data_IF_504088545866
#
_entry.id   IF_504088545866
#
_cell.length_a   1.000
_cell.length_b   1.000
_cell.length_c   1.000
_cell.angle_alpha   90.00
_cell.angle_beta   90.00
_cell.angle_gamma   90.00
#
_symmetry.space_group_name_H-M   'P 1'
#
loop_
_entity.id
_entity.type
_entity.pdbx_description
1 polymer ?
#
# COMPACT_ATOMS: atom_id res chain seq x y z
N UNK A 1 -19.90 4.85 -10.38
CA UNK A 1 -19.37 4.10 -11.33
C UNK A 1 -18.08 4.93 -11.83
N UNK A 2 -17.63 5.54 -12.65
CA UNK A 2 -17.51 6.24 -13.42
C UNK A 2 -15.86 6.55 -12.35
N UNK A 3 -16.44 7.61 -11.00
CA UNK A 3 -15.24 7.78 -10.20
C UNK A 3 -14.58 6.21 -9.67
N UNK A 4 -15.23 5.53 -9.17
CA UNK A 4 -14.93 4.08 -8.76
C UNK A 4 -13.82 3.63 -10.08
N UNK A 5 -14.61 3.63 -11.24
CA UNK A 5 -13.58 2.97 -12.11
C UNK A 5 -11.81 3.69 -12.68
N UNK A 6 -11.68 4.70 -12.23
CA UNK A 6 -10.96 5.61 -11.77
C UNK A 6 -10.00 5.40 -11.26
N UNK A 7 -10.79 5.03 -9.96
CA UNK A 7 -9.52 4.88 -8.63
C UNK A 7 -9.59 3.47 -9.05
N UNK A 8 -9.97 2.50 -9.61
CA UNK A 8 -9.20 1.10 -9.87
C UNK A 8 -8.23 1.04 -11.23
N UNK A 9 -8.30 1.86 -11.89
CA UNK A 9 -7.71 2.54 -12.70
C UNK A 9 -5.86 2.70 -11.99
N UNK A 10 -6.05 3.60 -11.19
CA UNK A 10 -5.21 3.78 -10.21
C UNK A 10 -4.71 3.39 -9.07
N UNK A 11 -5.46 2.64 -8.25
CA UNK A 11 -5.14 1.44 -7.92
C UNK A 11 -4.35 0.38 -8.49
N UNK A 12 -4.41 -0.03 -10.11
CA UNK A 12 -4.06 -1.19 -10.65
C UNK A 12 -2.46 -0.57 -11.46
N UNK A 13 -2.13 1.01 -11.57
CA UNK A 13 -1.43 1.70 -11.44
C UNK A 13 0.32 1.87 -10.59
N UNK A 14 -0.40 1.68 -9.41
CA UNK A 14 0.45 1.81 -7.94
C UNK A 14 1.77 1.18 -8.49
N UNK A 15 1.37 -0.19 -9.00
CA UNK A 15 3.19 -0.85 -9.06
C UNK A 15 4.29 0.02 -10.06
N UNK A 16 3.29 0.34 -11.55
CA UNK A 16 4.71 0.81 -12.29
C UNK A 16 4.55 2.53 -11.54
N UNK A 17 3.53 3.24 -11.23
CA UNK A 17 4.55 4.08 -10.26
C UNK A 17 5.21 4.41 -9.18
N UNK A 18 5.24 3.29 -8.85
CA UNK A 18 6.18 2.91 -7.58
C UNK A 18 7.88 2.83 -8.42
N UNK A 19 7.77 1.89 -9.68
CA UNK A 19 9.03 1.57 -10.04
C UNK A 19 9.44 2.56 -10.81
N UNK A 20 8.43 3.59 -11.88
CA UNK A 20 9.12 4.84 -11.99
C UNK A 20 9.42 5.68 -11.01
N UNK A 21 8.73 6.10 -10.14
CA UNK A 21 9.59 6.73 -9.19
C UNK A 21 10.83 6.37 -8.84
N UNK A 22 10.99 5.00 -8.58
CA UNK A 22 12.12 4.77 -7.74
C UNK A 22 13.39 5.12 -8.42
N UNK A 23 13.12 5.51 -9.76
CA UNK A 23 14.56 5.68 -10.87
C UNK A 23 14.68 6.96 -10.40
N UNK A 24 14.26 7.84 -9.43
CA UNK A 24 14.07 9.33 -9.19
C UNK A 24 15.57 9.34 -8.15
N UNK A 25 15.43 8.33 -7.36
CA UNK A 25 16.17 8.55 -5.93
C UNK A 25 17.67 7.45 -5.67
N UNK A 26 18.43 8.03 -5.74
CA UNK A 26 20.08 6.83 -6.01
C UNK A 26 20.04 5.89 -4.93
N UNK A 27 20.88 4.72 -5.12
CA UNK A 27 20.81 3.62 -4.29
C UNK A 27 21.40 4.12 -3.22
N UNK A 28 22.47 5.11 -2.63
CA UNK A 28 22.88 5.42 -1.71
C UNK A 28 21.81 5.72 -0.52
N UNK A 29 20.96 6.59 -1.28
CA UNK A 29 19.91 7.08 0.06
C UNK A 29 18.99 6.30 0.51
N UNK A 30 18.61 5.06 0.41
CA UNK A 30 17.69 3.76 0.65
C UNK A 30 17.45 3.68 2.12
N UNK A 31 18.71 3.43 2.59
CA UNK A 31 19.05 3.12 3.83
C UNK A 31 18.96 4.40 5.10
N UNK A 32 18.76 5.98 4.03
CA UNK A 32 19.14 6.89 4.97
C UNK A 32 17.82 7.33 5.90
N UNK A 33 17.90 7.82 6.92
CA UNK A 33 16.35 8.17 7.75
C UNK A 33 16.71 9.65 8.10
N UNK A 34 15.93 10.48 7.70
CA UNK A 34 15.54 12.05 8.05
C UNK A 34 15.51 12.33 9.70
N UNK A 35 15.31 11.73 10.32
CA UNK A 35 15.24 11.33 11.65
C UNK A 35 14.72 10.23 12.60
N UNK A 36 15.24 9.57 13.47
CA UNK A 36 15.47 8.21 13.82
C UNK A 36 13.79 7.59 14.32
N UNK A 37 12.70 8.40 14.19
CA UNK A 37 11.22 8.09 14.07
C UNK A 37 10.60 7.80 12.49
N UNK A 38 11.39 7.82 11.58
CA UNK A 38 11.14 8.33 10.43
C UNK A 38 11.67 6.67 9.70
N UNK A 39 11.09 6.08 8.74
CA UNK A 39 11.15 5.19 7.69
C UNK A 39 12.30 5.79 6.56
N UNK A 40 13.04 5.04 6.40
CA UNK A 40 14.17 4.95 5.43
C UNK A 40 13.46 4.65 3.77
N UNK A 41 13.67 4.96 2.89
CA UNK A 41 13.25 4.22 1.45
C UNK A 41 13.00 2.88 1.71
N UNK A 42 14.26 2.14 2.21
CA UNK A 42 13.78 0.27 2.35
C UNK A 42 12.71 0.27 2.79
N UNK A 43 12.86 0.49 4.17
CA UNK A 43 11.39 0.37 5.57
C UNK A 43 10.41 0.95 4.32
N UNK A 44 9.92 1.87 3.89
CA UNK A 44 9.19 2.24 3.13
C UNK A 44 8.58 1.16 2.15
N UNK A 45 9.77 0.37 1.45
CA UNK A 45 9.34 -0.40 0.50
C UNK A 45 8.97 -1.75 1.09
N UNK A 46 9.32 -2.34 1.83
CA UNK A 46 8.84 -3.19 2.35
C UNK A 46 7.49 -2.96 2.99
N UNK A 47 7.00 -1.99 4.05
CA UNK A 47 5.98 -1.62 4.19
C UNK A 47 5.20 -1.71 3.47
N UNK A 48 5.59 -0.80 2.05
CA UNK A 48 4.23 -1.21 1.05
C UNK A 48 3.87 -2.89 0.21
N UNK A 49 5.02 -3.24 0.65
CA UNK A 49 4.27 -5.19 0.33
C UNK A 49 3.41 -5.85 1.36
N UNK A 50 3.77 -5.65 2.91
CA UNK A 50 2.87 -5.84 3.99
C UNK A 50 1.63 -4.99 4.16
N UNK A 51 1.71 -3.69 3.63
CA UNK A 51 0.33 -3.30 3.58
C UNK A 51 -0.69 -3.66 2.75
N UNK A 52 0.05 -4.08 1.41
CA UNK A 52 -0.31 -4.63 0.41
C UNK A 52 -1.49 -6.08 0.28
N UNK A 53 -0.51 -6.73 1.72
CA UNK A 53 -0.72 -7.93 1.78
C UNK A 53 -1.95 -8.10 2.61
N UNK A 54 -2.11 -7.67 3.75
CA UNK A 54 -2.95 -7.15 4.65
C UNK A 54 -4.24 -6.24 3.66
N UNK A 55 -4.19 -5.80 2.66
CA UNK A 55 -4.91 -5.25 2.32
C UNK A 55 -5.49 -5.77 1.17
N UNK A 56 -5.14 -7.27 0.44
CA UNK A 56 -5.31 -8.40 -0.60
C UNK A 56 -6.21 -9.09 0.24
N UNK A 57 -5.64 -9.07 1.69
CA UNK A 57 -6.78 -10.50 2.35
C UNK A 57 -7.75 -9.65 2.49
N UNK A 58 -8.08 -8.10 3.53
CA UNK A 58 -8.94 -7.71 3.79
C UNK A 58 -10.24 -7.48 2.84
N UNK A 59 -9.26 -6.67 1.14
CA UNK A 59 -10.63 -6.40 0.22
C UNK A 59 -11.11 -8.18 -0.07
N UNK A 60 -10.99 -9.01 -0.25
CA UNK A 60 -11.66 -10.67 0.01
C UNK A 60 -12.30 -11.28 0.97
N UNK A 61 -12.28 -10.53 2.38
CA UNK A 61 -13.46 -10.71 3.18
C UNK A 61 -14.50 -10.01 3.18
N UNK A 62 -13.88 -8.20 2.71
CA UNK A 62 -15.24 -7.19 2.36
C UNK A 62 -15.63 -8.09 1.67
N UNK A 63 -15.27 -9.07 0.54
CA UNK A 63 -16.49 -9.14 -1.18
C UNK A 63 -16.95 -10.68 -0.37
N UNK A 64 -16.17 -11.60 -0.07
CA UNK A 64 -16.77 -12.67 0.31
C UNK A 64 -17.20 -13.23 1.63
N UNK A 65 -17.12 -11.84 3.15
CA UNK A 65 -17.34 -12.24 4.57
C UNK A 65 -18.05 -10.78 4.43
N UNK A 66 -19.46 -10.11 3.81
CA UNK A 66 -19.89 -9.01 4.58
C UNK A 66 -20.51 -9.05 5.62
N UNK A 67 -20.40 -7.56 6.14
CA UNK A 67 -20.61 -7.41 7.80
C UNK A 67 -19.80 -8.18 8.21
N UNK A 68 -18.95 -8.71 8.15
CA UNK A 68 -17.58 -9.67 9.27
C UNK A 68 -16.40 -8.40 9.58
N UNK A 69 -15.88 -8.79 11.12
CA UNK A 69 -14.50 -8.01 11.41
C UNK A 69 -13.53 -8.67 10.01
N UNK A 70 -12.63 -7.16 9.77
CA UNK A 70 -11.84 -6.99 9.51
C UNK A 70 -10.16 -6.19 10.03
N UNK A 71 -9.14 -7.05 10.30
CA UNK A 71 -8.03 -6.72 11.02
C UNK A 71 -7.42 -5.67 11.16
N UNK A 72 -6.56 -4.51 11.79
CA UNK A 72 -6.18 -3.59 11.38
C UNK A 72 -4.27 -4.23 11.84
N UNK A 73 -3.67 -3.48 11.84
CA UNK A 73 -2.27 -3.96 11.93
C UNK A 73 -1.16 -2.79 12.57
N UNK A 74 -0.62 -2.63 13.46
CA UNK A 74 0.11 -1.43 13.74
C UNK A 74 1.60 -1.68 12.96
N UNK A 75 1.44 -0.48 12.06
CA UNK A 75 2.30 -0.61 10.98
C UNK A 75 3.54 -0.18 12.04
N UNK A 76 3.99 0.90 12.80
CA UNK A 76 4.90 0.78 13.41
C UNK A 76 5.52 -0.24 14.05
N UNK A 77 5.09 -0.66 14.86
CA UNK A 77 5.06 -2.59 15.57
C UNK A 77 5.85 -3.57 14.29
N UNK A 78 5.36 -3.43 13.40
CA UNK A 78 5.83 -4.58 12.46
C UNK A 78 6.78 -4.11 11.94
N UNK A 79 7.13 -2.65 11.47
CA UNK A 79 8.46 -2.72 10.89
C UNK A 79 9.27 -2.75 11.39
N UNK A 80 9.55 -2.14 12.51
CA UNK A 80 10.60 -2.73 14.18
C UNK A 80 10.73 -4.49 14.43
N UNK A 81 9.49 -4.70 14.79
CA UNK A 81 9.29 -6.15 15.17
C UNK A 81 9.67 -7.28 14.32
N UNK A 82 9.35 -7.22 12.67
CA UNK A 82 9.92 -8.00 11.80
C UNK A 82 11.03 -7.39 11.21
N UNK A 83 11.73 -6.55 11.66
CA UNK A 83 13.29 -5.79 11.07
C UNK A 83 13.21 -5.58 9.89
N UNK A 84 12.37 -4.77 9.77
CA UNK A 84 12.29 -4.05 7.80
C UNK A 84 13.61 -3.70 7.46
N UNK A 85 14.82 -3.76 7.97
CA UNK A 85 15.71 -2.85 7.91
C UNK A 85 16.07 -4.12 7.09
N UNK A 86 16.17 -5.29 7.89
CA UNK A 86 17.25 -6.54 6.86
C UNK A 86 16.60 -7.27 6.22
N UNK A 87 15.33 -7.31 5.68
CA UNK A 87 14.46 -7.65 4.86
C UNK A 87 14.99 -7.60 3.22
N UNK A 88 14.67 -8.23 2.20
CA UNK A 88 15.22 -8.24 0.97
C UNK A 88 14.34 -7.24 0.07
N UNK A 89 14.33 -6.11 -0.45
CA UNK A 89 13.26 -5.22 -1.05
C UNK A 89 12.89 -5.92 -1.91
N UNK A 90 13.84 -6.70 -2.84
CA UNK A 90 13.41 -7.47 -4.68
C UNK A 90 12.30 -7.97 -4.38
N UNK A 91 12.18 -8.93 -3.29
CA UNK A 91 11.39 -10.15 -3.17
C UNK A 91 10.26 -8.86 -2.35
N UNK A 92 9.95 -8.09 -1.87
CA UNK A 92 9.06 -7.21 -1.52
C UNK A 92 8.42 -6.61 -2.56
N UNK A 93 8.90 -6.12 -3.85
CA UNK A 93 8.61 -5.27 -4.78
C UNK A 93 7.75 -6.52 -5.73
N UNK A 94 8.48 -7.71 -5.81
CA UNK A 94 7.83 -8.87 -6.72
C UNK A 94 6.34 -8.80 -6.12
N UNK A 95 6.70 -9.13 -4.91
CA UNK A 95 5.25 -9.79 -3.59
C UNK A 95 4.22 -8.93 -3.77
N UNK A 96 4.68 -7.40 -4.14
CA UNK A 96 3.62 -6.34 -3.92
C UNK A 96 3.02 -6.09 -5.77
N UNK A 97 3.86 -6.54 -6.70
CA UNK A 97 3.44 -6.70 -7.86
C UNK A 97 2.76 -7.40 -7.91
N UNK A 98 2.38 -8.79 -7.48
CA UNK A 98 1.42 -10.11 -7.75
C UNK A 98 0.21 -9.68 -6.89
N UNK A 99 0.61 -9.02 -5.54
CA UNK A 99 -1.00 -8.74 -4.81
C UNK A 99 -1.79 -7.43 -5.44
N UNK A 100 -1.14 -6.50 -5.93
CA UNK A 100 -1.91 -5.61 -6.67
C UNK A 100 -2.13 -5.69 -8.41
N UNK A 101 -1.36 -6.89 -8.91
CA UNK A 101 -2.35 -6.89 -10.18
C UNK A 101 -3.26 -7.68 -10.02
N UNK A 102 -3.55 -8.91 -9.11
CA UNK A 102 -4.41 -9.92 -8.92
C UNK A 102 -5.95 -9.35 -7.80
N UNK A 103 -5.60 -8.56 -7.19
CA UNK A 103 -6.35 -7.65 -6.67
C UNK A 103 -6.86 -6.78 -7.91
N UNK A 104 -6.53 -5.84 -8.21
CA UNK A 104 -7.12 -5.07 -9.49
C UNK A 104 -8.09 -6.31 -10.50
N UNK A 105 -7.45 -7.70 -11.02
CA UNK A 105 -7.97 -8.14 -11.87
C UNK A 105 -9.21 -8.75 -10.96
N UNK A 106 -9.62 -8.74 -9.82
CA UNK A 106 -10.64 -9.09 -8.97
C UNK A 106 -11.98 -8.06 -9.05
N UNK A 107 -10.87 -6.78 -8.90
CA UNK A 107 -11.93 -5.46 -8.89
C UNK A 107 -13.09 -5.52 -10.24
N UNK A 108 -12.16 -5.10 -11.50
CA UNK A 108 -12.41 -5.20 -12.72
C UNK A 108 -13.09 -6.03 -12.64
N UNK A 109 -13.54 -7.34 -12.50
CA UNK A 109 -14.61 -8.07 -12.77
C UNK A 109 -15.55 -7.80 -11.83
N UNK A 110 -15.77 -7.58 -10.35
CA UNK A 110 -16.64 -7.57 -9.54
C UNK A 110 -17.60 -6.80 -9.22
N UNK A 111 -18.78 -7.10 -9.94
CA UNK A 111 -20.02 -6.44 -9.83
C UNK A 111 -20.88 -5.34 -8.94
N UNK A 112 -21.67 -4.58 -10.20
CA UNK A 112 -21.71 -3.42 -8.82
C UNK A 112 -22.82 -3.69 -7.53
N UNK A 113 -23.72 -4.55 -7.78
CA UNK A 113 -24.59 -5.18 -6.57
C UNK A 113 -23.47 -5.76 -5.54
N UNK A 114 -22.03 -6.29 -5.97
CA UNK A 114 -21.64 -6.80 -4.81
C UNK A 114 -20.53 -5.83 -3.81
N UNK A 115 -20.05 -4.58 -4.52
CA UNK A 115 -19.67 -3.13 -3.90
C UNK A 115 -20.44 -2.75 -2.44
N UNK A 116 -21.96 -2.97 -3.43
CA UNK A 116 -22.76 -1.83 -2.54
C UNK A 116 -23.32 -2.91 -0.92
N UNK A 117 -22.96 -4.52 -1.29
CA UNK A 117 -23.24 -5.17 -0.14
C UNK A 117 -21.80 -5.11 0.35
N UNK A 118 -20.99 -5.35 -0.13
CA UNK A 118 -19.00 -5.08 0.84
C UNK A 118 -18.93 -4.29 1.48
N UNK A 119 -18.79 -4.89 2.82
CA UNK A 119 -18.83 -4.04 4.27
C UNK A 119 -18.19 -5.03 5.45
N UNK A 120 -17.59 -4.20 6.25
CA UNK A 120 -16.86 -4.83 7.10
C UNK A 120 -16.60 -4.23 8.14
N UNK A 121 -16.30 -4.36 9.38
CA UNK A 121 -16.32 -3.47 10.96
C UNK A 121 -14.48 -3.73 11.00
N UNK A 122 -13.56 -2.72 11.15
CA UNK A 122 -12.31 -2.32 11.21
C UNK A 122 -12.41 -1.43 12.76
N UNK A 123 -11.10 -1.24 13.30
CA UNK A 123 -10.77 -0.86 14.91
C UNK A 123 -11.82 0.45 14.83
N UNK A 124 -11.67 1.66 13.59
CA UNK A 124 -12.07 2.93 13.65
C UNK A 124 -13.59 3.01 13.23
N UNK A 125 -14.40 1.35 12.90
CA UNK A 125 -15.77 1.36 12.65
C UNK A 125 -16.11 0.94 11.49
N UNK A 126 -17.03 1.25 10.48
CA UNK A 126 -17.60 0.19 9.68
C UNK A 126 -17.02 1.06 8.30
N UNK A 127 -16.29 -0.21 7.55
CA UNK A 127 -15.56 -0.12 6.37
C UNK A 127 -16.49 -0.72 4.87
N UNK A 128 -16.28 0.12 3.79
CA UNK A 128 -16.87 -0.32 2.89
C UNK A 128 -16.00 -1.03 1.70
N UNK A 129 -16.11 -1.24 0.42
CA UNK A 129 -15.28 -2.09 -0.68
C UNK A 129 -14.45 -0.35 -1.02
N UNK A 130 -15.47 0.50 -1.36
CA UNK A 130 -15.42 1.56 -1.90
C UNK A 130 -14.06 2.60 -0.94
N UNK A 131 -14.43 2.61 0.28
CA UNK A 131 -13.58 3.08 1.21
C UNK A 131 -12.29 2.42 1.23
N UNK A 132 -12.42 1.07 1.10
CA UNK A 132 -11.19 0.82 1.21
C UNK A 132 -10.16 0.62 -0.26
N UNK A 133 -11.00 1.31 -1.39
CA UNK A 133 -10.12 1.50 -3.08
C UNK A 133 -9.98 2.98 -2.84
N UNK A 134 -10.51 3.86 -2.03
CA UNK A 134 -10.17 5.31 -1.82
C UNK A 134 -8.68 5.24 -1.55
N UNK A 135 -8.87 4.53 -0.05
CA UNK A 135 -7.17 4.19 1.05
C UNK A 135 -6.33 3.71 -0.05
N UNK A 136 -6.49 2.47 -0.19
CA UNK A 136 -5.38 1.90 -1.11
C UNK A 136 -4.84 2.22 -2.18
N UNK A 137 -5.79 2.81 -3.59
CA UNK A 137 -5.44 3.91 -4.63
C UNK A 137 -4.28 4.93 -4.43
N UNK A 138 -4.71 5.68 -3.07
CA UNK A 138 -4.40 6.94 -2.79
C UNK A 138 -2.79 6.06 -2.16
N UNK A 139 -2.42 5.18 -1.16
CA UNK A 139 -1.74 4.58 -0.29
C UNK A 139 0.13 4.65 -1.33
N UNK A 140 0.16 4.38 -2.30
CA UNK A 140 1.35 4.38 -3.12
C UNK A 140 1.67 5.91 -3.73
N UNK A 141 0.73 6.77 -4.03
CA UNK A 141 0.94 8.10 -4.31
C UNK A 141 1.72 8.86 -3.01
N UNK A 142 1.10 8.79 -2.14
CA UNK A 142 1.41 9.18 -0.23
C UNK A 142 2.80 8.81 0.07
N UNK A 143 3.13 7.32 -0.42
CA UNK A 143 4.73 6.82 -0.02
C UNK A 143 5.27 7.13 -1.26
N UNK A 144 5.12 7.86 -2.21
CA UNK A 144 5.83 8.29 -3.28
C UNK A 144 6.43 10.36 -2.88
N UNK A 145 5.29 10.64 -2.67
CA UNK A 145 5.45 11.89 -1.63
C UNK A 145 6.43 11.69 0.08
N UNK A 146 6.04 10.78 0.34
CA UNK A 146 7.33 10.22 1.24
C UNK A 146 8.33 10.37 1.41
N UNK A 147 9.30 9.31 0.10
CA UNK A 147 10.33 9.06 -0.54
C UNK A 147 11.21 10.47 -1.19
N UNK A 148 10.00 11.26 -1.53
CA UNK A 148 10.51 12.63 -2.10
C UNK A 148 11.23 13.64 -0.94
N UNK A 149 9.99 13.20 0.55
CA UNK A 149 10.76 14.03 1.45
C UNK A 149 11.79 13.67 1.76
N UNK A 150 12.52 12.63 1.77
CA UNK A 150 13.34 12.00 2.19
C UNK A 150 14.44 12.51 1.24
N UNK A 151 14.30 11.99 0.12
CA UNK A 151 15.12 12.81 -0.68
C UNK A 151 15.64 13.52 -0.87
N UNK A 152 14.68 15.23 -0.51
CA UNK A 152 15.23 16.42 -0.18
C UNK A 152 15.83 16.47 0.98
N UNK A 153 15.68 15.95 2.06
CA UNK A 153 16.34 15.75 3.25
C UNK A 153 17.29 15.42 3.04
N UNK A 154 17.81 14.11 1.96
CA UNK A 154 19.22 13.56 2.41
C UNK A 154 20.18 14.47 1.20
N UNK A 155 19.52 15.26 0.27
CA UNK A 155 20.47 16.40 -0.57
C UNK A 155 20.66 17.25 0.44
N UNK A 156 20.62 17.62 1.45
CA UNK A 156 20.98 18.75 2.14
C UNK A 156 22.15 18.30 3.15
N UNK A 157 21.76 16.66 3.38
CA UNK A 157 23.52 16.36 4.32
C UNK A 157 24.53 16.04 3.64
N UNK A 158 24.19 16.03 1.87
CA UNK A 158 24.67 15.02 1.15
C UNK A 158 25.99 16.43 0.66
#
# INVERSE_FOLDING_TARGET
>A
MQEREQKIELYGKGYRQLIDALQRFPQEMWDFKPSPDRWSLHEILIHIADSDANAYVKCRKLIAQPGKPVNDYNQDVWSNVLDYKGQNVENALELFKLLRKTTYDLLRNTPDIVWVKATGYAEDGAITLDDWLDIYANHIPDHIKQMEKNYVAWQKQS
#
